data_IF_561966502583
#
_entry.id   IF_561966502583
#
_cell.length_a   1.000
_cell.length_b   1.000
_cell.length_c   1.000
_cell.angle_alpha   90.00
_cell.angle_beta   90.00
_cell.angle_gamma   90.00
#
_symmetry.space_group_name_H-M   'P 1'
#
loop_
_entity.id
_entity.type
_entity.pdbx_description
1 polymer ?
#
# COMPACT_ATOMS: atom_id res chain seq x y z
N UNK A 1 14.98 7.39 11.17
CA UNK A 1 14.05 6.38 10.70
C UNK A 1 13.04 6.85 9.46
N UNK A 2 13.47 6.28 8.01
CA UNK A 2 12.49 6.61 6.98
C UNK A 2 11.65 5.57 6.68
N UNK A 3 10.23 5.84 6.37
CA UNK A 3 9.29 5.15 5.93
C UNK A 3 8.71 5.47 4.45
N UNK A 4 8.77 5.08 3.64
CA UNK A 4 7.65 5.30 2.41
C UNK A 4 6.85 4.15 1.69
N UNK A 5 5.93 4.59 1.28
CA UNK A 5 4.83 3.82 0.62
C UNK A 5 4.89 3.83 -1.14
N UNK A 6 5.02 2.63 -1.16
CA UNK A 6 4.17 2.56 -2.42
C UNK A 6 3.16 2.03 -3.15
N UNK A 7 2.24 2.91 -3.67
CA UNK A 7 0.83 2.24 -4.41
C UNK A 7 0.68 1.78 -6.33
N UNK A 8 0.46 0.48 -6.14
CA UNK A 8 0.78 -0.10 -7.10
C UNK A 8 -0.87 -0.34 -7.65
N UNK A 9 -0.49 0.19 -9.09
CA UNK A 9 -2.71 0.84 -9.37
C UNK A 9 -3.63 0.48 -8.56
N UNK A 10 -3.50 1.11 -7.25
CA UNK A 10 -4.63 1.48 -6.64
C UNK A 10 -5.70 2.33 -7.26
N UNK A 11 -6.44 2.43 -7.85
CA UNK A 11 -7.78 2.71 -8.69
C UNK A 11 -8.69 4.22 -8.07
N UNK A 12 -8.82 3.59 -6.74
CA UNK A 12 -9.61 4.27 -6.22
C UNK A 12 -9.05 5.98 -5.53
N UNK A 13 -9.67 6.64 -6.21
CA UNK A 13 -9.02 7.75 -5.55
C UNK A 13 -9.11 8.40 -4.07
N UNK A 14 -10.22 7.88 -3.67
CA UNK A 14 -10.67 8.03 -2.49
C UNK A 14 -9.79 7.29 -1.63
N UNK A 15 -9.46 6.33 -1.84
CA UNK A 15 -8.24 5.76 -1.57
C UNK A 15 -6.87 6.09 -0.92
N UNK A 16 -6.61 6.64 -1.98
CA UNK A 16 -5.36 7.03 -2.25
C UNK A 16 -5.54 8.48 -1.39
N UNK A 17 -6.52 9.34 -1.14
CA UNK A 17 -6.45 10.53 -0.51
C UNK A 17 -6.90 9.82 1.09
N UNK A 18 -7.38 8.90 1.12
CA UNK A 18 -7.24 8.43 3.03
C UNK A 18 -5.70 7.75 3.32
N UNK A 19 -4.53 7.14 2.02
CA UNK A 19 -3.80 7.07 2.33
C UNK A 19 -2.46 7.67 2.12
N UNK A 20 -2.74 9.42 1.73
CA UNK A 20 -1.89 10.49 2.04
C UNK A 20 -2.26 11.29 3.26
N UNK A 21 -3.58 11.06 3.40
CA UNK A 21 -3.62 11.52 4.79
C UNK A 21 -2.93 10.70 6.06
N UNK A 22 -3.21 9.15 6.22
CA UNK A 22 -2.63 8.38 6.94
C UNK A 22 -0.96 8.59 7.00
N UNK A 23 -0.48 8.96 5.67
CA UNK A 23 1.21 9.06 5.59
C UNK A 23 1.49 9.83 6.33
N UNK A 24 0.74 11.04 5.63
CA UNK A 24 1.32 12.55 6.73
C UNK A 24 0.91 12.26 8.19
N UNK A 25 -0.09 11.69 8.95
CA UNK A 25 -0.45 11.42 9.98
C UNK A 25 0.84 10.49 10.47
N UNK A 26 1.51 9.72 10.04
CA UNK A 26 2.61 8.74 10.30
C UNK A 26 4.10 9.22 10.50
N UNK A 27 4.29 10.11 9.53
CA UNK A 27 5.01 10.82 8.96
C UNK A 27 6.49 10.27 7.62
N UNK A 28 5.29 9.15 7.07
CA UNK A 28 5.49 8.82 5.86
C UNK A 28 7.00 9.86 4.84
N UNK A 29 7.87 9.74 4.42
CA UNK A 29 8.60 10.15 3.67
C UNK A 29 8.51 10.50 2.20
N UNK A 30 7.69 9.48 1.90
CA UNK A 30 7.34 9.63 0.13
C UNK A 30 6.45 8.70 -0.01
N UNK A 31 5.49 8.84 -1.01
CA UNK A 31 4.44 8.04 -1.70
C UNK A 31 5.09 7.86 -3.20
N UNK A 32 4.87 6.77 -3.87
CA UNK A 32 5.45 6.37 -4.87
C UNK A 32 4.26 5.88 -5.69
N UNK A 33 3.41 6.57 -6.39
CA UNK A 33 2.06 6.35 -7.27
C UNK A 33 2.58 5.36 -8.35
N UNK A 34 2.15 4.45 -9.10
CA UNK A 34 2.76 3.40 -9.83
C UNK A 34 1.74 3.04 -10.87
N UNK A 35 1.89 2.49 -11.87
CA UNK A 35 0.87 2.49 -12.79
C UNK A 35 -0.38 2.91 -12.83
N UNK A 36 -1.46 2.82 -12.47
CA UNK A 36 -2.93 3.27 -13.00
C UNK A 36 -3.15 4.01 -11.54
N UNK A 37 -2.50 4.01 -10.10
CA UNK A 37 -2.66 4.88 -9.25
C UNK A 37 -2.85 5.51 -9.68
N UNK A 38 -3.78 7.23 -9.20
CA UNK A 38 -4.21 8.66 -9.57
C UNK A 38 -3.14 9.48 -8.91
N UNK A 39 -2.59 10.41 -9.67
CA UNK A 39 -1.93 11.61 -8.96
C UNK A 39 -2.71 12.72 -8.46
N UNK A 40 -2.44 13.41 -7.11
CA UNK A 40 -3.24 14.20 -6.51
C UNK A 40 -3.63 15.20 -7.57
N UNK A 41 -2.41 15.53 -8.46
CA UNK A 41 -2.45 16.77 -9.57
C UNK A 41 -2.44 16.32 -10.87
N UNK A 42 -2.77 16.81 -12.25
CA UNK A 42 -2.85 15.96 -13.64
C UNK A 42 -1.43 16.98 -13.88
N UNK A 43 -1.18 16.10 -15.38
CA UNK A 43 -0.15 17.13 -15.84
C UNK A 43 -0.22 18.32 -15.93
N UNK A 44 -0.88 18.75 -16.02
CA UNK A 44 -1.41 20.34 -16.23
C UNK A 44 -1.11 21.51 -14.88
N UNK A 45 -1.10 20.74 -13.71
CA UNK A 45 -1.02 21.28 -12.20
C UNK A 45 -2.33 21.21 -12.02
N UNK A 46 -3.58 20.89 -11.88
CA UNK A 46 -4.67 20.74 -11.47
C UNK A 46 -5.16 19.55 -10.89
N UNK A 47 -5.94 20.28 -9.52
CA UNK A 47 -6.15 19.27 -8.58
C UNK A 47 -7.18 18.04 -8.94
N UNK A 48 -6.72 16.94 -8.22
CA UNK A 48 -7.55 15.79 -8.53
C UNK A 48 -8.70 16.06 -7.33
N UNK A 49 -10.43 16.55 -7.64
CA UNK A 49 -10.81 16.94 -6.73
C UNK A 49 -11.21 15.50 -5.45
N UNK A 50 -11.33 14.40 -6.24
CA UNK A 50 -11.44 13.13 -5.43
C UNK A 50 -10.49 12.86 -4.73
N UNK A 51 -9.52 13.03 -4.82
CA UNK A 51 -8.32 12.59 -3.68
C UNK A 51 -8.27 14.08 -2.87
N UNK A 52 -8.39 15.49 -3.50
CA UNK A 52 -8.00 16.31 -2.18
C UNK A 52 -8.84 16.48 -1.31
N UNK A 53 -10.20 16.12 -1.54
CA UNK A 53 -11.43 15.90 -0.85
C UNK A 53 -11.28 14.87 0.44
N UNK A 54 -10.92 14.01 0.12
CA UNK A 54 -10.19 12.76 1.31
C UNK A 54 -8.99 13.05 2.19
N UNK A 55 -7.87 13.51 1.29
CA UNK A 55 -6.19 14.03 1.87
C UNK A 55 -6.89 15.26 2.80
N UNK A 56 -7.56 16.09 2.33
CA UNK A 56 -7.65 17.09 3.56
C UNK A 56 -6.51 18.04 3.07
N UNK A 57 -5.81 18.10 2.33
CA UNK A 57 -4.45 19.28 2.49
C UNK A 57 -3.37 18.36 2.68
N UNK A 58 -3.28 17.14 2.97
CA UNK A 58 -2.03 16.07 3.10
C UNK A 58 -1.15 15.51 1.74
N UNK A 59 -2.17 16.26 0.67
CA UNK A 59 -1.36 15.74 -0.81
C UNK A 59 -0.33 16.91 -0.78
N UNK A 60 -0.41 17.79 -0.26
CA UNK A 60 1.10 19.48 -0.79
C UNK A 60 1.34 19.03 -0.04
N UNK A 61 1.16 18.17 1.63
CA UNK A 61 2.46 17.91 2.54
C UNK A 61 3.59 16.82 2.16
N UNK A 62 2.83 15.58 1.99
CA UNK A 62 3.49 14.75 1.72
C UNK A 62 4.00 14.23 0.44
N UNK A 63 5.55 14.55 0.10
CA UNK A 63 6.02 14.29 -1.19
C UNK A 63 5.59 12.65 -1.87
N UNK A 64 5.57 13.23 -2.86
CA UNK A 64 4.81 11.67 -3.90
C UNK A 64 5.61 12.34 -5.47
N UNK A 65 5.81 10.61 -5.79
CA UNK A 65 6.07 11.01 -7.35
C UNK A 65 5.11 9.60 -7.79
N UNK A 66 4.95 10.32 -9.10
CA UNK A 66 4.56 9.67 -9.95
C UNK A 66 5.37 8.60 -11.31
N UNK A 67 5.14 6.82 -11.08
CA UNK A 67 6.28 6.01 -11.40
C UNK A 67 5.12 5.31 -12.51
N UNK A 68 6.36 5.01 -13.93
CA UNK A 68 5.39 4.13 -14.73
C UNK A 68 5.25 2.70 -14.15
N UNK A 69 6.41 2.36 -14.03
CA UNK A 69 7.81 1.45 -13.25
C UNK A 69 8.43 0.49 -12.40
N UNK A 70 6.93 0.05 -11.40
CA UNK A 70 7.97 -0.31 -10.11
C UNK A 70 9.21 -1.00 -9.66
N UNK A 71 10.00 -1.57 -10.80
CA UNK A 71 10.65 -2.54 -10.58
C UNK A 71 11.78 -1.56 -10.75
N UNK A 72 12.17 -0.21 -11.23
CA UNK A 72 13.22 0.63 -11.14
C UNK A 72 13.21 1.64 -9.64
N UNK A 73 12.20 1.50 -9.43
CA UNK A 73 12.47 2.54 -7.71
C UNK A 73 12.65 1.10 -6.94
N UNK A 74 11.55 0.15 -7.09
CA UNK A 74 12.35 -1.10 -6.17
C UNK A 74 13.93 -1.28 -6.34
N UNK A 75 14.48 -1.41 -7.63
CA UNK A 75 16.03 -1.65 -7.29
C UNK A 75 16.75 -0.65 -7.42
N UNK A 76 16.02 0.94 -7.43
CA UNK A 76 16.81 2.13 -6.62
C UNK A 76 16.94 1.96 -5.31
N UNK A 77 15.81 1.96 -4.48
CA UNK A 77 16.12 1.74 -3.05
C UNK A 77 16.69 0.34 -2.71
N UNK A 78 16.50 -0.35 -3.31
CA UNK A 78 17.37 -1.12 -2.35
C UNK A 78 18.76 -1.11 -2.74
N UNK A 79 19.40 -0.51 -3.94
CA UNK A 79 20.48 -0.38 -3.26
C UNK A 79 20.80 0.71 -2.79
N UNK A 80 20.43 1.43 -2.31
CA UNK A 80 20.36 2.30 -1.07
C UNK A 80 19.55 2.14 0.16
N UNK A 81 19.46 1.11 0.17
CA UNK A 81 19.70 0.09 1.92
C UNK A 81 18.15 -0.24 2.15
N UNK A 82 17.26 0.68 1.29
CA UNK A 82 16.01 0.21 1.94
C UNK A 82 15.29 -1.55 1.90
N UNK A 83 14.50 -1.69 2.70
CA UNK A 83 13.91 -2.91 2.92
C UNK A 83 12.55 -3.25 2.64
N UNK A 84 12.19 -3.85 1.65
CA UNK A 84 10.88 -3.92 0.64
C UNK A 84 10.43 -4.59 1.25
N UNK A 85 9.09 -4.15 1.51
CA UNK A 85 7.69 -5.04 2.75
C UNK A 85 6.58 -5.12 1.91
N UNK A 86 5.92 -5.88 1.48
CA UNK A 86 4.94 -5.89 0.47
C UNK A 86 3.25 -6.57 1.31
N UNK A 87 2.51 -5.49 1.57
CA UNK A 87 1.41 -5.55 2.55
C UNK A 87 0.51 -6.35 1.43
N UNK A 88 0.47 -7.44 1.61
CA UNK A 88 -0.31 -8.73 0.71
C UNK A 88 -1.04 -9.94 1.74
N UNK A 89 -2.10 -10.43 1.72
CA UNK A 89 -2.52 -11.65 2.25
C UNK A 89 -1.88 -12.66 0.74
N UNK A 90 -1.30 -13.49 1.69
CA UNK A 90 -0.38 -14.83 1.12
C UNK A 90 -0.06 -15.89 2.32
N UNK A 91 -0.19 -16.62 1.51
CA UNK A 91 0.70 -17.95 2.53
C UNK A 91 1.92 -18.14 2.83
N UNK A 92 2.99 -17.30 2.20
CA UNK A 92 4.18 -16.94 2.29
C UNK A 92 4.76 -15.52 4.00
N UNK A 93 2.89 -14.77 3.56
CA UNK A 93 3.30 -13.76 4.32
C UNK A 93 3.18 -13.99 6.02
N UNK A 94 3.95 -13.38 7.04
CA UNK A 94 3.90 -13.09 8.28
C UNK A 94 3.05 -12.27 8.65
N UNK A 95 2.31 -12.29 9.98
CA UNK A 95 1.46 -11.70 10.49
C UNK A 95 2.24 -10.06 10.68
N UNK A 96 2.06 -8.90 10.08
CA UNK A 96 2.31 -7.50 10.40
C UNK A 96 3.16 -7.43 11.98
N UNK A 97 2.53 -7.47 12.90
CA UNK A 97 2.78 -7.72 13.98
C UNK A 97 4.13 -8.12 14.75
N UNK A 98 4.42 -9.18 14.07
CA UNK A 98 5.74 -9.82 14.09
C UNK A 98 7.02 -9.51 13.61
N UNK A 99 6.57 -8.12 12.32
CA UNK A 99 7.61 -7.73 11.46
C UNK A 99 8.43 -6.41 12.67
N UNK A 100 9.34 -6.23 12.35
CA UNK A 100 10.02 -5.22 13.13
C UNK A 100 11.14 -4.82 11.73
N UNK A 101 10.32 -3.40 11.69
CA UNK A 101 10.93 -2.08 10.77
C UNK A 101 12.20 -2.07 11.07
N UNK A 102 12.99 -1.93 9.39
CA UNK A 102 14.13 -1.54 9.23
C UNK A 102 14.62 0.21 9.20
N UNK A 103 15.84 0.76 9.80
CA UNK A 103 15.60 2.10 9.37
C UNK A 103 15.00 3.18 8.16
N UNK A 104 15.52 2.41 6.92
CA UNK A 104 14.45 2.21 6.29
C UNK A 104 13.59 1.36 5.19
N UNK A 105 12.70 1.73 5.26
CA UNK A 105 11.53 0.83 4.86
C UNK A 105 10.69 1.32 4.04
N UNK A 106 10.22 0.61 2.97
CA UNK A 106 9.21 0.50 1.63
C UNK A 106 8.09 -0.26 1.85
N UNK A 107 7.16 0.71 2.18
CA UNK A 107 5.80 -0.59 2.33
C UNK A 107 4.74 -0.30 1.18
N UNK A 108 4.70 -1.42 0.36
CA UNK A 108 3.95 -1.73 -1.11
C UNK A 108 2.79 -1.93 -0.97
N UNK A 109 1.71 -1.34 -0.76
CA UNK A 109 0.48 -1.73 -1.35
C UNK A 109 0.11 -1.96 -2.56
N UNK A 110 -0.88 -3.37 -2.83
CA UNK A 110 -1.51 -3.58 -4.57
C UNK A 110 -2.58 -2.53 -4.48
N UNK A 111 -3.53 -3.03 -6.02
CA UNK A 111 -4.67 -3.12 -6.25
C UNK A 111 -6.26 -3.86 -5.44
N UNK A 112 -6.79 -2.71 -4.98
CA UNK A 112 -8.24 -3.46 -4.44
C UNK A 112 -8.38 -4.87 -4.75
N UNK A 113 -8.16 -5.69 -6.10
CA UNK A 113 -9.02 -6.85 -6.86
C UNK A 113 -7.65 -7.43 -6.71
N UNK A 114 -6.49 -7.52 -7.67
CA UNK A 114 -5.28 -8.34 -7.96
C UNK A 114 -4.36 -8.58 -6.88
N UNK A 115 -4.90 -7.86 -6.15
CA UNK A 115 -3.17 -7.34 -4.77
C UNK A 115 -2.19 -6.73 -5.47
N UNK A 116 -0.91 -7.11 -4.88
CA UNK A 116 0.45 -6.51 -5.55
C UNK A 116 0.99 -7.88 -6.63
N UNK A 117 1.08 -7.83 -8.12
CA UNK A 117 1.44 -8.23 -9.05
C UNK A 117 2.79 -8.94 -8.71
N UNK A 118 2.49 -10.22 -9.29
CA UNK A 118 3.60 -11.71 -8.53
C UNK A 118 4.84 -11.37 -8.69
N UNK A 119 5.23 -10.29 -9.98
CA UNK A 119 6.77 -10.18 -10.64
C UNK A 119 7.27 -8.74 -9.51
N UNK A 120 6.42 -7.87 -9.07
CA UNK A 120 6.88 -7.23 -8.00
C UNK A 120 6.86 -7.80 -6.13
N UNK A 121 6.02 -8.51 -6.06
CA UNK A 121 5.75 -9.62 -4.81
C UNK A 121 7.42 -9.97 -4.64
N UNK A 122 7.99 -10.99 -6.22
CA UNK A 122 9.30 -11.70 -5.96
C UNK A 122 10.07 -10.14 -5.78
N UNK A 123 10.27 -9.45 -5.76
CA UNK A 123 11.62 -8.26 -5.64
C UNK A 123 11.15 -8.08 -4.01
N UNK A 124 10.15 -8.25 -2.99
CA UNK A 124 9.63 -7.93 -1.64
C UNK A 124 10.54 -8.88 -0.82
N UNK A 125 11.51 -8.11 0.05
CA UNK A 125 12.43 -8.90 1.10
C UNK A 125 11.56 -9.76 2.14
N UNK A 126 9.90 -9.24 2.44
CA UNK A 126 9.16 -9.76 2.74
C UNK A 126 8.09 -9.70 2.71
N UNK A 127 6.83 -10.29 3.08
CA UNK A 127 5.45 -10.05 2.64
C UNK A 127 4.66 -10.11 4.20
N UNK A 128 4.25 -9.34 4.37
CA UNK A 128 3.05 -9.15 5.64
C UNK A 128 2.15 -9.31 5.41
N UNK A 129 0.90 -9.61 6.58
CA UNK A 129 -0.50 -9.71 6.04
C UNK A 129 -1.34 -9.33 7.09
N UNK A 130 -2.28 -8.63 7.58
CA UNK A 130 -3.49 -8.65 8.62
C UNK A 130 -4.16 -9.69 8.44
N UNK A 131 -3.84 -10.62 9.60
CA UNK A 131 -4.59 -11.39 9.49
C UNK A 131 -6.13 -11.51 9.67
N UNK A 132 -7.14 -12.06 8.92
CA UNK A 132 -8.70 -11.91 9.00
C UNK A 132 -9.54 -12.77 9.70
N UNK A 133 -10.05 -12.55 10.86
CA UNK A 133 -10.47 -13.75 11.88
C UNK A 133 -11.61 -13.23 11.73
N UNK A 134 -12.47 -12.86 10.84
CA UNK A 134 -14.26 -13.07 10.85
C UNK A 134 -14.63 -14.12 10.43
N UNK A 135 -16.08 -14.46 10.51
CA UNK A 135 -17.02 -15.47 10.16
C UNK A 135 -16.94 -15.94 8.56
N UNK A 136 -16.69 -14.85 7.73
CA UNK A 136 -16.75 -14.34 6.38
C UNK A 136 -15.55 -15.59 5.70
N UNK A 137 -14.17 -15.31 6.70
CA UNK A 137 -13.67 -15.99 6.17
C UNK A 137 -13.41 -17.97 5.72
N UNK A 138 -14.86 -18.13 7.08
CA UNK A 138 -15.33 -19.71 6.82
C UNK A 138 -16.09 -20.10 6.39
N UNK A 139 -16.95 -19.72 5.52
CA UNK A 139 -17.99 -20.21 4.39
C UNK A 139 -17.30 -20.25 3.30
N UNK A 140 -16.14 -20.37 2.85
CA UNK A 140 -15.84 -20.76 1.29
C UNK A 140 -15.63 -22.06 1.36
N UNK A 141 -16.68 -23.26 1.90
CA UNK A 141 -16.63 -24.84 1.26
C UNK A 141 -18.22 -25.07 0.40
N UNK A 142 -18.66 -23.86 -0.32
CA UNK A 142 -19.89 -24.37 -1.23
C UNK A 142 -18.98 -24.67 -3.18
N UNK A 143 -19.11 -25.52 -3.66
CA UNK A 143 -18.79 -25.89 -5.32
C UNK A 143 -19.26 -25.40 -6.08
N UNK A 144 -20.25 -24.85 -6.12
CA UNK A 144 -20.60 -24.18 -7.36
C UNK A 144 -20.57 -22.52 -7.84
N UNK A 145 -20.54 -21.87 -7.26
CA UNK A 145 -20.22 -20.15 -7.39
C UNK A 145 -19.10 -19.53 -6.39
N UNK A 146 -18.13 -19.60 -8.05
CA UNK A 146 -16.81 -19.01 -7.49
C UNK A 146 -16.79 -17.15 -7.87
N UNK A 147 -17.60 -16.93 -6.56
CA UNK A 147 -16.96 -15.20 -5.84
C UNK A 147 -16.81 -15.07 -4.74
N UNK A 148 -15.32 -16.03 -4.88
CA UNK A 148 -14.71 -15.60 -3.46
C UNK A 148 -15.08 -13.77 -2.93
N UNK A 149 -15.98 -13.98 -1.89
CA UNK A 149 -15.58 -12.94 -0.81
C UNK A 149 -14.30 -12.58 -0.48
N UNK A 150 -14.44 -10.80 -0.96
CA UNK A 150 -12.73 -10.24 -0.29
C UNK A 150 -12.47 -10.61 0.79
N UNK A 151 -11.59 -11.51 0.96
CA UNK A 151 -11.15 -11.91 2.10
C UNK A 151 -10.55 -10.67 2.47
N UNK A 152 -10.12 -9.54 2.01
CA UNK A 152 -9.05 -8.75 2.94
C UNK A 152 -9.39 -7.50 2.97
N UNK A 153 -8.82 -7.04 3.98
CA UNK A 153 -9.57 -5.21 4.29
C UNK A 153 -8.83 -4.20 2.97
N UNK A 154 -9.70 -3.36 2.99
CA UNK A 154 -9.80 -1.96 2.27
C UNK A 154 -8.17 -1.74 2.19
N UNK A 155 -7.53 -1.18 1.11
CA UNK A 155 -6.30 -1.06 0.88
C UNK A 155 -6.01 0.14 2.30
N UNK A 156 -7.03 0.81 1.90
CA UNK A 156 -6.48 2.45 2.83
C UNK A 156 -6.53 2.21 4.10
N UNK A 157 -7.47 1.18 4.93
CA UNK A 157 -7.94 0.50 5.98
C UNK A 157 -6.60 0.07 6.50
N UNK A 158 -5.79 -1.26 5.33
CA UNK A 158 -4.35 -1.73 5.20
C UNK A 158 -3.39 -0.77 5.89
N UNK A 159 -3.28 0.34 5.07
CA UNK A 159 -2.39 1.00 5.05
C UNK A 159 -2.52 2.13 6.51
N UNK A 160 -3.67 2.41 7.11
CA UNK A 160 -3.45 2.79 8.56
C UNK A 160 -2.58 1.92 9.86
N UNK A 161 -3.51 0.53 9.33
CA UNK A 161 -2.78 -0.32 10.56
C UNK A 161 -1.71 -0.29 10.45
N UNK A 162 -1.01 -1.27 8.80
CA UNK A 162 0.43 -1.49 9.20
C UNK A 162 1.27 0.09 9.12
N UNK A 163 1.15 1.18 8.68
CA UNK A 163 1.72 2.32 9.42
C UNK A 163 1.78 2.77 10.33
N UNK A 164 0.55 2.46 10.97
CA UNK A 164 0.51 3.08 12.38
C UNK A 164 1.47 1.94 13.19
N UNK A 165 1.21 0.84 12.99
CA UNK A 165 2.19 -0.32 13.94
C UNK A 165 3.44 -0.06 13.70
N UNK A 166 3.74 0.61 12.51
CA UNK A 166 5.20 0.73 12.13
C UNK A 166 5.92 1.77 12.79
N UNK A 167 4.94 2.73 13.30
CA UNK A 167 5.85 4.11 13.93
C UNK A 167 5.85 3.74 15.41
N UNK A 168 4.80 2.98 15.68
CA UNK A 168 4.85 2.41 17.44
C UNK A 168 6.08 1.00 17.85
N UNK A 169 6.32 0.49 16.87
CA UNK A 169 7.06 -0.95 16.88
C UNK A 169 8.98 -0.60 17.25
#
# INVERSE_FOLDING_TARGET
MEIAVMLHSVRSAHNVGSIFRTANGTGVSKIYLVGLTPAPYDRFGRVQKDIAKVALGAEAFVPWEKISMARFVIAKLKREGWHIVGVEQNVRAKDYRTYRKRSRTLFVFGNEVGGIPKNIRALCDVLIEIPMRGAMVRQVHHPRHTRRGKESLNVSVAAGVVLFHAISS
#
